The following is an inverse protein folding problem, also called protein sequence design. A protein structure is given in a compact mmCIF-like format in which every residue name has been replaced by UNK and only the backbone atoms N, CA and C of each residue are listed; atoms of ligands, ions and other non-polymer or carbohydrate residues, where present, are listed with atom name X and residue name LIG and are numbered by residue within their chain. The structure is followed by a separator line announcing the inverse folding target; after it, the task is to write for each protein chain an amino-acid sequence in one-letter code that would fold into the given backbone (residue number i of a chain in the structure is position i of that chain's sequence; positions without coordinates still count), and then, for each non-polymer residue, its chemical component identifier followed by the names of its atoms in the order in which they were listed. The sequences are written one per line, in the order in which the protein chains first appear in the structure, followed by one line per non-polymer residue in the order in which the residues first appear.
data_IF_891390396319
#
_entry.id   IF_891390396319
#
_cell.length_a   1.000
_cell.length_b   1.000
_cell.length_c   1.000
_cell.angle_alpha   90.00
_cell.angle_beta   90.00
_cell.angle_gamma   90.00
#
_symmetry.space_group_name_H-M   'P 1'
#
loop_
_entity.id
_entity.type
_entity.pdbx_description
1 polymer ?
#
# COMPACT_ATOMS: atom_id res chain seq x y z
N UNK A 1 5.07 26.45 54.00
CA UNK A 1 5.64 25.67 53.84
C UNK A 1 5.42 24.63 52.94
N UNK A 2 5.72 24.62 51.92
CA UNK A 2 4.53 23.81 50.87
C UNK A 2 5.43 22.61 50.26
N UNK A 3 5.41 21.54 50.64
CA UNK A 3 5.98 19.82 50.27
C UNK A 3 5.43 19.57 49.26
N UNK A 4 6.40 19.82 48.29
CA UNK A 4 6.06 19.17 46.96
C UNK A 4 6.76 17.41 46.79
N UNK A 5 5.10 17.40 47.10
CA UNK A 5 4.77 15.64 47.47
C UNK A 5 5.35 15.36 45.66
N UNK A 6 6.30 14.56 45.81
CA UNK A 6 7.19 14.05 44.33
C UNK A 6 6.22 13.79 43.40
N UNK A 7 6.15 13.91 42.32
CA UNK A 7 5.41 13.74 41.11
C UNK A 7 6.05 12.13 40.85
N UNK A 8 5.62 10.86 41.45
CA UNK A 8 6.54 10.03 40.45
C UNK A 8 6.53 9.88 39.16
N UNK A 9 7.69 10.08 38.79
CA UNK A 9 8.13 9.78 37.35
C UNK A 9 7.48 8.33 37.10
N UNK A 10 6.41 8.37 35.92
CA UNK A 10 6.46 7.19 35.28
C UNK A 10 7.16 6.97 34.46
N UNK A 11 7.51 5.85 34.44
CA UNK A 11 8.86 5.27 33.83
C UNK A 11 8.22 5.21 32.27
N UNK A 12 9.21 5.51 31.27
CA UNK A 12 8.93 4.74 29.50
C UNK A 12 7.49 4.30 29.00
N UNK A 13 6.40 5.38 28.52
CA UNK A 13 5.24 4.37 28.02
C UNK A 13 5.59 4.30 27.05
N UNK A 14 6.58 2.31 26.88
CA UNK A 14 6.54 1.98 26.11
C UNK A 14 5.45 2.02 25.35
N UNK A 15 5.10 2.80 24.08
CA UNK A 15 4.30 2.60 23.00
C UNK A 15 4.35 1.49 22.02
N UNK A 16 3.65 0.72 22.21
CA UNK A 16 3.88 -0.24 20.50
C UNK A 16 3.17 0.04 19.82
N UNK A 17 2.57 1.31 19.62
CA UNK A 17 1.98 2.34 18.69
C UNK A 17 3.37 3.13 17.74
N UNK A 18 4.02 3.12 16.59
CA UNK A 18 4.51 4.00 15.67
C UNK A 18 4.12 5.17 16.12
N UNK A 19 5.16 6.14 16.14
CA UNK A 19 4.99 7.21 16.84
C UNK A 19 4.32 8.38 15.18
N UNK A 20 3.85 8.84 15.66
CA UNK A 20 3.46 10.50 14.76
C UNK A 20 3.93 10.35 13.43
N UNK A 21 5.07 10.56 13.48
CA UNK A 21 5.58 10.78 12.31
C UNK A 21 6.03 9.71 11.34
N UNK A 22 6.52 8.54 12.27
CA UNK A 22 6.09 7.25 11.55
C UNK A 22 4.64 6.88 10.51
N UNK A 23 3.87 7.07 11.18
CA UNK A 23 2.48 7.03 10.65
C UNK A 23 2.43 7.87 9.61
N UNK A 24 2.93 9.25 9.70
CA UNK A 24 2.70 10.30 8.86
C UNK A 24 3.38 9.66 7.07
N UNK A 25 5.01 9.13 7.64
CA UNK A 25 5.73 8.71 6.56
C UNK A 25 4.60 7.91 5.85
N UNK A 26 4.51 6.84 6.55
CA UNK A 26 3.70 5.64 5.99
C UNK A 26 2.52 5.79 4.91
N UNK A 27 1.95 6.92 5.69
CA UNK A 27 0.70 7.50 4.74
C UNK A 27 0.85 8.09 3.60
N UNK A 28 2.07 9.18 3.93
CA UNK A 28 3.11 9.97 2.58
C UNK A 28 3.49 8.27 1.33
N UNK A 29 3.86 7.31 1.53
CA UNK A 29 4.43 6.93 0.71
C UNK A 29 3.25 5.82 0.00
N UNK A 30 1.91 5.53 1.11
CA UNK A 30 1.30 4.59 0.39
C UNK A 30 0.02 5.80 -0.46
N UNK A 31 0.12 6.33 -0.27
CA UNK A 31 -0.48 8.47 -1.01
C UNK A 31 0.40 8.22 -2.31
N UNK A 32 1.58 8.29 -2.75
CA UNK A 32 2.77 8.04 -3.93
C UNK A 32 2.40 6.51 -4.43
N UNK A 33 2.10 5.61 -4.00
CA UNK A 33 2.27 4.25 -4.73
C UNK A 33 0.81 4.11 -5.57
N UNK A 34 -0.47 4.66 -4.78
CA UNK A 34 -1.30 4.91 -5.00
C UNK A 34 -1.71 5.68 -6.59
N UNK A 35 -1.13 6.83 -6.35
CA UNK A 35 -0.82 7.88 -7.73
C UNK A 35 -0.41 7.46 -8.40
N UNK A 36 1.06 6.53 -8.73
CA UNK A 36 1.55 5.65 -9.25
C UNK A 36 0.43 4.91 -10.19
N UNK A 37 -0.20 3.92 -9.43
CA UNK A 37 -0.86 3.09 -9.63
C UNK A 37 -1.89 4.19 -10.84
N UNK A 38 -2.72 4.84 -10.50
CA UNK A 38 -3.48 5.59 -10.81
C UNK A 38 -2.99 6.09 -12.86
N UNK A 39 -1.60 6.49 -12.89
CA UNK A 39 -1.00 6.30 -13.96
C UNK A 39 -1.12 5.43 -14.76
N UNK A 40 -1.08 3.83 -14.53
CA UNK A 40 -1.28 2.89 -15.83
C UNK A 40 -2.43 2.69 -16.86
N UNK A 41 -2.38 1.78 -17.60
CA UNK A 41 -3.33 1.82 -18.38
C UNK A 41 -4.10 1.00 -17.53
N UNK A 42 -5.58 1.14 -17.81
CA UNK A 42 -6.59 0.93 -16.33
C UNK A 42 -6.78 -0.65 -17.07
N UNK A 43 -6.48 -1.31 -17.33
CA UNK A 43 -5.98 -3.22 -17.32
C UNK A 43 -4.90 -3.83 -16.56
N UNK A 44 -3.91 -3.00 -16.92
CA UNK A 44 -2.37 -3.24 -15.62
C UNK A 44 -3.31 -3.05 -14.25
N UNK A 45 -3.81 -1.85 -13.97
CA UNK A 45 -4.30 -1.27 -12.83
C UNK A 45 -5.22 -2.24 -12.41
N UNK A 46 -6.30 -2.61 -13.21
CA UNK A 46 -7.02 -3.38 -12.38
C UNK A 46 -6.56 -4.80 -12.54
N UNK A 47 -5.94 -5.20 -13.38
CA UNK A 47 -5.45 -6.53 -12.84
C UNK A 47 -4.50 -6.50 -11.56
N UNK A 48 -3.45 -5.64 -11.21
CA UNK A 48 -2.85 -5.35 -9.76
C UNK A 48 -3.79 -5.32 -8.89
N UNK A 49 -4.83 -4.49 -9.22
CA UNK A 49 -5.88 -4.36 -7.51
C UNK A 49 -6.26 -5.77 -7.52
N UNK A 50 -6.67 -6.33 -8.21
CA UNK A 50 -7.10 -7.41 -8.10
C UNK A 50 -6.78 -8.90 -8.00
N UNK A 51 -5.64 -8.52 -7.91
CA UNK A 51 -4.43 -9.38 -7.88
C UNK A 51 -3.71 -9.45 -6.02
N UNK A 52 -3.53 -8.17 -5.97
CA UNK A 52 -3.02 -8.19 -4.66
C UNK A 52 -3.87 -7.49 -3.88
N UNK A 53 -5.26 -6.67 -4.20
CA UNK A 53 -5.93 -6.51 -2.96
C UNK A 53 -6.96 -7.71 -2.69
N UNK A 54 -7.27 -7.99 -3.95
CA UNK A 54 -8.25 -9.16 -3.94
C UNK A 54 -7.72 -10.54 -3.51
N UNK A 55 -6.80 -10.84 -3.74
CA UNK A 55 -6.31 -12.37 -4.00
C UNK A 55 -6.50 -13.12 -5.35
N UNK A 56 -7.20 -12.32 -6.35
CA UNK A 56 -7.99 -13.58 -7.61
C UNK A 56 -6.85 -13.95 -8.38
N UNK A 57 -7.44 -14.69 -8.88
CA UNK A 57 -6.71 -15.93 -9.74
C UNK A 57 -6.48 -14.91 -11.44
N UNK A 58 -6.05 -15.25 -11.96
CA UNK A 58 -5.93 -14.69 -13.61
C UNK A 58 -6.96 -15.10 -13.99
N UNK A 59 -7.72 -16.21 -14.00
CA UNK A 59 -8.64 -16.45 -14.52
C UNK A 59 -10.14 -15.31 -14.37
N UNK A 60 -10.51 -15.39 -12.75
CA UNK A 60 -10.80 -14.77 -12.20
C UNK A 60 -10.70 -13.10 -13.02
N UNK A 61 -9.33 -12.65 -12.64
CA UNK A 61 -9.15 -11.34 -13.26
C UNK A 61 -9.63 -11.24 -14.68
N UNK A 62 -9.28 -11.87 -15.77
CA UNK A 62 -9.29 -12.40 -17.32
C UNK A 62 -10.98 -12.20 -17.38
N UNK A 63 -12.19 -12.74 -16.33
CA UNK A 63 -13.57 -12.61 -16.17
C UNK A 63 -13.89 -10.91 -16.24
N UNK A 64 -13.21 -10.55 -15.46
CA UNK A 64 -13.49 -9.08 -14.56
C UNK A 64 -12.78 -8.28 -15.75
N UNK A 65 -11.58 -8.07 -16.58
CA UNK A 65 -11.55 -6.87 -17.20
C UNK A 65 -11.76 -7.63 -18.96
N UNK A 66 -12.36 -8.60 -18.88
CA UNK A 66 -13.12 -9.12 -20.26
C UNK A 66 -11.80 -9.50 -21.23
N UNK A 67 -11.41 -10.28 -20.73
CA UNK A 67 -9.86 -10.85 -21.46
C UNK A 67 -9.66 -11.95 -21.09
N UNK A 68 -8.49 -12.72 -21.70
CA UNK A 68 -7.75 -14.51 -21.89
C UNK A 68 -7.10 -14.02 -20.72
N UNK A 69 -7.01 -15.36 -19.96
CA UNK A 69 -5.86 -15.65 -18.60
C UNK A 69 -4.84 -15.10 -19.07
N UNK A 70 -4.68 -15.55 -20.33
CA UNK A 70 -2.84 -15.17 -20.87
C UNK A 70 -2.74 -13.83 -20.58
N UNK A 71 -3.67 -13.08 -21.38
CA UNK A 71 -4.09 -11.21 -21.71
C UNK A 71 -3.62 -10.78 -20.10
N UNK A 72 -4.71 -11.57 -19.50
CA UNK A 72 -4.35 -10.83 -17.91
C UNK A 72 -3.45 -11.13 -17.08
N UNK A 73 -2.29 -12.00 -17.27
CA UNK A 73 -1.11 -12.15 -17.11
C UNK A 73 0.04 -11.22 -17.23
N UNK A 74 -0.25 -11.07 -18.68
CA UNK A 74 0.47 -10.18 -19.36
C UNK A 74 0.41 -8.69 -18.84
N UNK A 75 -0.85 -8.46 -19.01
CA UNK A 75 -1.27 -6.70 -17.92
C UNK A 75 -0.57 -6.86 -16.42
N UNK A 76 -0.93 -7.46 -15.71
CA UNK A 76 -0.25 -7.71 -14.36
C UNK A 76 1.00 -7.49 -14.35
N UNK A 77 2.12 -8.41 -14.96
CA UNK A 77 3.35 -8.21 -15.50
C UNK A 77 3.93 -6.84 -15.98
N UNK A 78 3.35 -6.19 -17.13
CA UNK A 78 3.43 -5.15 -17.52
C UNK A 78 3.20 -4.10 -16.70
N UNK A 79 2.27 -4.01 -15.62
CA UNK A 79 2.44 -3.45 -14.79
C UNK A 79 2.54 -3.22 -13.39
N UNK A 80 3.48 -4.27 -13.11
CA UNK A 80 4.25 -4.24 -11.92
C UNK A 80 5.73 -3.59 -12.55
N UNK A 81 5.99 -4.08 -13.92
CA UNK A 81 7.41 -3.28 -14.37
C UNK A 81 6.77 -1.98 -14.50
N UNK A 82 5.66 -1.83 -14.84
CA UNK A 82 5.56 0.03 -14.57
C UNK A 82 5.62 0.64 -13.62
N UNK A 83 5.32 0.17 -13.07
CA UNK A 83 5.39 0.75 -10.96
C UNK A 83 6.87 0.89 -10.58
N UNK A 84 7.70 -0.28 -10.71
CA UNK A 84 8.67 -0.03 -10.34
C UNK A 84 9.83 0.69 -11.37
N UNK A 85 9.30 0.86 -12.32
CA UNK A 85 9.95 2.04 -13.00
C UNK A 85 10.08 3.44 -12.79
N UNK A 86 8.47 3.66 -12.14
CA UNK A 86 8.14 4.79 -11.66
C UNK A 86 8.78 4.89 -10.08
N UNK A 87 9.08 3.95 -9.80
CA UNK A 87 9.61 4.14 -8.35
C UNK A 87 11.35 4.04 -8.40
N UNK A 88 11.99 4.16 -9.19
CA UNK A 88 12.87 4.27 -9.11
C UNK A 88 13.33 5.99 -9.94
#
# INVERSE_FOLDING_TARGET
RWNESSIEVVGPLETSAPDPAERAVVGQESARARAMLDTLPEKQRLAISARIDEGLSFREIASLIGSSEGAARVNYFHGIRRLRELME
#
